data_IF_419912794129
#
_entry.id   IF_419912794129
#
_cell.length_a   1.000
_cell.length_b   1.000
_cell.length_c   1.000
_cell.angle_alpha   90.00
_cell.angle_beta   90.00
_cell.angle_gamma   90.00
#
_symmetry.space_group_name_H-M   'P 1'
#
loop_
_entity.id
_entity.type
_entity.pdbx_description
1 polymer ?
#
# COMPACT_ATOMS: atom_id res chain seq x y z
N UNK A 1 -11.83 4.61 -22.39
CA UNK A 1 -11.92 5.84 -21.67
C UNK A 1 -10.51 6.51 -22.04
N UNK A 2 -10.87 7.72 -21.76
CA UNK A 2 -9.54 8.78 -21.46
C UNK A 2 -9.33 8.86 -19.99
N UNK A 3 -8.39 8.32 -19.76
CA UNK A 3 -8.49 8.57 -18.17
C UNK A 3 -7.04 9.58 -17.73
N UNK A 4 -7.46 10.63 -17.15
CA UNK A 4 -6.21 11.02 -16.49
C UNK A 4 -6.40 10.97 -14.87
N UNK A 5 -4.58 9.89 -14.71
CA UNK A 5 -4.56 10.00 -13.57
C UNK A 5 -3.57 10.79 -13.37
N UNK A 6 -3.69 11.57 -11.53
CA UNK A 6 -3.52 12.73 -10.78
C UNK A 6 -2.84 11.95 -9.76
N UNK A 7 -1.25 12.17 -9.57
CA UNK A 7 -0.58 11.47 -8.84
C UNK A 7 0.52 12.11 -8.30
N UNK A 8 0.96 13.31 -6.83
CA UNK A 8 2.46 13.87 -6.95
C UNK A 8 3.62 13.30 -7.73
N UNK A 9 3.89 12.05 -7.06
CA UNK A 9 4.92 10.77 -7.68
C UNK A 9 4.20 9.81 -7.99
N UNK A 10 4.36 9.73 -9.34
CA UNK A 10 4.59 8.40 -10.19
C UNK A 10 5.84 7.74 -10.95
N UNK A 11 6.50 8.59 -11.51
CA UNK A 11 7.94 8.00 -12.07
C UNK A 11 9.09 7.87 -11.18
N UNK A 12 9.25 8.30 -9.67
CA UNK A 12 9.74 7.58 -8.93
C UNK A 12 9.34 6.85 -7.83
N UNK A 13 9.45 5.50 -8.25
CA UNK A 13 8.38 4.87 -7.73
C UNK A 13 9.23 4.11 -5.96
N UNK A 14 9.35 4.36 -4.75
CA UNK A 14 9.77 4.17 -3.90
C UNK A 14 9.02 3.72 -2.49
N UNK A 15 7.33 3.95 -2.71
CA UNK A 15 6.18 3.58 -1.75
C UNK A 15 5.71 2.48 -2.70
N UNK A 16 4.79 1.50 -1.90
CA UNK A 16 4.10 0.75 -2.23
C UNK A 16 2.61 1.80 -2.92
N UNK A 17 1.84 2.74 -2.59
CA UNK A 17 0.70 3.52 -3.87
C UNK A 17 1.25 3.86 -4.99
N UNK A 18 2.69 3.96 -5.21
CA UNK A 18 3.04 4.57 -6.37
C UNK A 18 3.30 3.41 -6.99
N UNK A 19 3.79 1.64 -6.88
CA UNK A 19 3.82 0.82 -7.32
C UNK A 19 2.19 0.28 -8.08
N UNK A 20 1.32 0.51 -6.99
CA UNK A 20 0.46 0.32 -7.06
C UNK A 20 -0.87 0.99 -8.33
N UNK A 21 -0.50 1.92 -8.25
CA UNK A 21 -0.59 3.25 -9.19
C UNK A 21 -0.74 2.62 -10.48
N UNK A 22 0.87 2.50 -10.74
CA UNK A 22 1.41 1.76 -11.92
C UNK A 22 1.13 0.25 -12.43
N UNK A 23 0.96 0.02 -11.77
CA UNK A 23 0.25 -1.57 -11.88
C UNK A 23 -0.90 -0.90 -12.09
N UNK A 24 -2.01 -0.40 -11.48
CA UNK A 24 -3.21 0.01 -12.43
C UNK A 24 -3.44 0.88 -13.65
N UNK A 25 -2.31 1.85 -14.03
CA UNK A 25 -2.13 2.12 -14.92
C UNK A 25 -1.87 0.98 -16.35
N UNK A 26 -1.14 0.32 -16.00
CA UNK A 26 -0.24 -1.06 -17.12
C UNK A 26 -1.64 -1.52 -17.72
N UNK A 27 -2.49 -1.98 -16.62
CA UNK A 27 -3.63 -2.75 -16.86
C UNK A 27 -4.96 -2.31 -17.50
N UNK A 28 -5.32 -0.93 -17.22
CA UNK A 28 -5.91 -0.04 -18.10
C UNK A 28 -5.53 0.59 -19.27
N UNK A 29 -3.98 0.47 -19.58
CA UNK A 29 -3.86 0.43 -20.64
C UNK A 29 -3.67 -0.78 -21.86
N UNK A 30 -3.65 -1.58 -21.43
CA UNK A 30 -3.52 -3.21 -21.75
C UNK A 30 -5.42 -3.59 -21.86
N UNK A 31 -6.56 -3.15 -21.24
CA UNK A 31 -8.40 -2.91 -21.51
C UNK A 31 -8.46 -2.41 -22.54
N UNK A 32 -7.41 -1.49 -23.45
CA UNK A 32 -7.23 -0.57 -24.33
C UNK A 32 -7.75 0.91 -23.59
N UNK A 33 -7.59 1.24 -22.75
CA UNK A 33 -7.50 2.66 -22.29
C UNK A 33 -6.86 3.80 -22.32
N UNK A 34 -7.09 4.76 -22.84
CA UNK A 34 -5.73 5.88 -23.18
C UNK A 34 -5.19 6.41 -21.78
N UNK A 35 -4.50 6.31 -21.16
CA UNK A 35 -4.47 6.40 -19.84
C UNK A 35 -2.81 7.18 -19.40
N UNK A 36 -3.04 8.88 -19.13
CA UNK A 36 -2.10 9.61 -18.53
C UNK A 36 -2.05 9.86 -17.91
N UNK A 37 -0.70 10.24 -17.15
CA UNK A 37 -0.37 10.94 -15.81
C UNK A 37 0.17 12.19 -15.86
N UNK A 38 -0.45 12.86 -14.87
CA UNK A 38 -0.34 14.24 -14.22
C UNK A 38 0.66 13.69 -12.84
N UNK A 39 1.59 14.66 -12.97
CA UNK A 39 3.13 13.89 -12.06
C UNK A 39 3.97 14.59 -12.06
N UNK A 40 4.67 14.98 -10.69
CA UNK A 40 6.59 15.71 -10.58
C UNK A 40 6.96 14.19 -11.99
N UNK A 41 8.13 15.13 -12.61
CA UNK A 41 8.88 13.82 -13.35
C UNK A 41 9.73 15.26 -14.35
N UNK A 42 10.03 14.74 -15.61
CA UNK A 42 10.84 14.90 -16.45
C UNK A 42 10.79 13.86 -17.69
N UNK A 43 10.85 14.63 -18.48
CA UNK A 43 10.68 14.22 -20.15
C UNK A 43 11.39 13.15 -20.33
N UNK A 44 12.71 12.82 -19.78
CA UNK A 44 13.33 12.13 -19.74
C UNK A 44 13.22 10.12 -18.85
N UNK A 45 12.50 10.67 -18.10
CA UNK A 45 11.38 9.63 -17.61
C UNK A 45 10.25 8.71 -18.19
N UNK A 46 10.17 9.30 -19.39
CA UNK A 46 8.52 8.71 -20.21
C UNK A 46 9.34 7.67 -21.35
N UNK A 47 8.34 6.86 -21.39
CA UNK A 47 8.35 5.80 -21.99
C UNK A 47 8.54 6.36 -23.76
N UNK A 48 8.88 5.51 -24.54
CA UNK A 48 8.70 6.15 -26.26
C UNK A 48 7.34 6.07 -26.12
N UNK A 49 6.52 6.90 -26.56
CA UNK A 49 5.23 7.57 -27.11
C UNK A 49 4.70 7.80 -25.76
N UNK A 50 5.29 7.49 -24.88
CA UNK A 50 4.38 8.44 -23.43
C UNK A 50 3.75 9.76 -23.23
N UNK A 51 2.41 9.94 -22.98
CA UNK A 51 2.43 11.42 -23.16
C UNK A 51 1.90 11.85 -21.46
N UNK A 52 2.26 12.65 -20.86
CA UNK A 52 2.01 13.07 -19.61
C UNK A 52 2.43 14.55 -19.34
N UNK A 53 1.27 15.10 -18.14
CA UNK A 53 1.63 16.64 -18.15
C UNK A 53 2.57 16.43 -16.68
N UNK A 54 3.79 16.69 -16.97
CA UNK A 54 4.82 16.95 -16.02
C UNK A 54 4.67 18.58 -15.29
N UNK A 55 5.29 18.28 -13.54
CA UNK A 55 4.97 19.19 -13.12
C UNK A 55 6.84 19.02 -12.56
N UNK A 56 6.73 20.15 -11.89
CA UNK A 56 8.24 20.61 -10.70
C UNK A 56 8.14 19.97 -9.93
N UNK A 57 8.82 19.88 -9.03
CA UNK A 57 9.67 18.83 -7.52
C UNK A 57 8.64 20.23 -6.64
N UNK A 58 8.07 20.08 -5.70
CA UNK A 58 7.68 21.41 -4.72
C UNK A 58 8.76 20.92 -3.65
N UNK A 59 9.38 22.19 -3.35
CA UNK A 59 10.62 22.03 -1.98
C UNK A 59 9.52 22.59 -1.35
N UNK A 60 9.12 21.66 0.10
CA UNK A 60 9.44 22.13 1.90
C UNK A 60 10.04 22.31 2.42
N UNK A 61 11.00 23.83 2.47
CA UNK A 61 11.55 23.72 3.17
C UNK A 61 11.21 23.44 4.90
N UNK A 62 12.22 23.15 6.16
CA UNK A 62 12.13 22.41 6.80
C UNK A 62 11.95 20.57 7.39
N UNK A 63 10.35 20.45 5.92
CA UNK A 63 10.05 19.24 6.06
C UNK A 63 10.79 18.31 5.25
N UNK A 64 11.49 18.58 4.04
CA UNK A 64 11.96 18.05 2.94
C UNK A 64 12.72 16.94 3.49
N UNK A 65 13.76 16.70 4.27
CA UNK A 65 13.93 15.53 4.83
C UNK A 65 13.03 14.76 5.37
N UNK A 66 11.93 15.05 5.91
CA UNK A 66 11.18 14.22 6.75
C UNK A 66 10.14 13.38 5.57
N UNK A 67 9.61 14.32 4.58
CA UNK A 67 8.80 13.69 3.68
C UNK A 67 9.46 12.98 2.98
N UNK A 68 10.86 13.07 2.56
CA UNK A 68 11.37 12.20 1.81
C UNK A 68 11.96 10.60 2.27
N UNK A 69 11.93 10.88 3.76
CA UNK A 69 12.63 9.88 4.42
C UNK A 69 11.21 8.96 4.35
N UNK A 70 9.62 9.26 3.90
CA UNK A 70 8.57 8.58 4.20
C UNK A 70 8.34 8.45 1.90
N UNK A 71 9.45 8.39 1.60
CA UNK A 71 9.59 7.89 0.17
C UNK A 71 8.02 8.70 -0.85
N UNK A 72 8.02 10.14 -0.06
CA UNK A 72 7.24 10.48 -0.79
C UNK A 72 7.89 11.81 -1.39
N UNK A 73 7.15 12.96 -2.54
CA UNK A 73 7.29 13.69 -3.42
C UNK A 73 6.50 14.77 -3.84
N UNK A 74 5.83 15.93 -2.99
CA UNK A 74 5.19 16.77 -4.04
C UNK A 74 5.37 17.38 -5.30
N UNK A 75 3.85 17.58 -5.92
CA UNK A 75 4.34 18.77 -7.05
C UNK A 75 3.80 20.04 -6.68
N UNK A 76 4.83 20.50 -7.55
CA UNK A 76 4.20 22.18 -7.58
C UNK A 76 3.65 21.99 -8.74
N UNK A 77 2.15 22.53 -8.14
CA UNK A 77 1.12 22.51 -9.50
C UNK A 77 1.68 23.62 -10.61
N UNK A 78 1.48 23.00 -11.57
CA UNK A 78 1.73 23.94 -13.27
C UNK A 78 -0.27 23.54 -13.88
N UNK A 79 -0.86 24.68 -13.00
CA UNK A 79 -2.00 24.89 -13.10
C UNK A 79 -2.43 24.66 -15.16
N UNK A 80 -1.63 25.46 -15.85
CA UNK A 80 -1.81 25.46 -17.35
C UNK A 80 -1.86 23.74 -17.64
N UNK A 81 -0.87 22.47 -17.23
CA UNK A 81 -0.12 21.14 -17.56
C UNK A 81 -1.79 20.55 -17.33
N UNK A 82 -2.19 21.04 -15.61
CA UNK A 82 -3.02 20.33 -14.92
C UNK A 82 -4.63 20.60 -16.26
N UNK A 83 -4.89 22.07 -16.09
CA UNK A 83 -6.11 22.02 -16.75
C UNK A 83 -6.15 21.25 -17.83
N UNK A 84 -4.91 21.13 -18.88
CA UNK A 84 -4.75 21.00 -20.49
C UNK A 84 -5.16 19.22 -20.34
N UNK A 85 -4.46 18.30 -18.88
CA UNK A 85 -4.94 17.41 -18.87
C UNK A 85 -6.28 16.55 -18.23
N UNK A 86 -6.75 17.48 -17.46
CA UNK A 86 -8.26 17.59 -17.42
C UNK A 86 -9.41 17.76 -18.45
N UNK A 87 -8.94 18.60 -19.23
CA UNK A 87 -10.02 18.81 -20.32
C UNK A 87 -9.69 17.89 -21.15
N UNK A 88 -8.87 17.32 -21.43
CA UNK A 88 -7.86 15.81 -22.66
C UNK A 88 -9.09 14.85 -21.92
N UNK A 89 -9.34 14.51 -20.73
CA UNK A 89 -9.95 13.16 -20.43
C UNK A 89 -11.49 13.24 -20.13
N UNK A 90 -12.20 12.02 -20.10
CA UNK A 90 -13.34 11.58 -19.76
C UNK A 90 -13.62 11.50 -18.57
N UNK A 91 -12.57 11.07 -17.42
CA UNK A 91 -12.71 10.80 -16.18
C UNK A 91 -11.30 11.15 -15.47
N UNK A 92 -11.14 11.83 -14.59
CA UNK A 92 -9.83 12.41 -13.46
C UNK A 92 -10.42 11.48 -12.59
N UNK A 93 -9.09 10.73 -11.98
CA UNK A 93 -8.77 9.75 -11.10
C UNK A 93 -7.44 10.30 -10.24
N UNK A 94 -8.21 10.91 -9.04
CA UNK A 94 -6.85 11.74 -8.27
C UNK A 94 -6.42 10.46 -6.59
N UNK A 95 -5.55 10.49 -6.98
CA UNK A 95 -4.95 9.21 -6.36
C UNK A 95 -4.27 9.54 -4.46
N UNK A 96 -4.03 11.27 -3.94
CA UNK A 96 -3.46 10.99 -3.07
C UNK A 96 -4.42 12.32 -2.59
N UNK A 97 -4.38 13.15 -0.96
CA UNK A 97 -5.09 13.93 -0.85
C UNK A 97 -4.28 15.61 -1.07
N UNK A 98 -3.66 15.73 -1.37
CA UNK A 98 -2.73 16.61 -1.35
C UNK A 98 -2.67 18.29 -2.22
N UNK A 99 -1.92 18.85 -2.42
CA UNK A 99 -2.13 20.64 -3.31
C UNK A 99 -2.81 20.30 -4.88
N UNK A 100 -1.89 19.07 -4.90
CA UNK A 100 -2.12 18.83 -6.89
C UNK A 100 -3.31 17.88 -6.75
N UNK A 101 -4.29 17.47 -6.31
CA UNK A 101 -5.28 16.91 -6.12
C UNK A 101 -6.33 18.14 -5.95
N UNK A 102 -6.25 18.97 -5.24
CA UNK A 102 -7.02 19.87 -4.61
C UNK A 102 -7.21 21.44 -5.42
N UNK A 103 -5.98 21.24 -6.46
CA UNK A 103 -6.06 22.48 -7.63
C UNK A 103 -7.15 21.64 -8.26
N UNK A 104 -6.72 20.41 -8.98
CA UNK A 104 -7.11 19.26 -9.63
C UNK A 104 -8.72 19.38 -9.67
N UNK A 105 -9.23 19.37 -8.34
CA UNK A 105 -10.76 18.83 -8.53
C UNK A 105 -11.23 20.74 -8.71
N UNK A 106 -10.60 21.58 -8.57
CA UNK A 106 -11.14 22.81 -8.80
C UNK A 106 -11.33 23.15 -10.40
N UNK A 107 -10.56 22.62 -10.88
CA UNK A 107 -10.38 22.71 -12.09
C UNK A 107 -11.32 21.55 -12.85
N UNK A 108 -11.34 20.40 -12.69
CA UNK A 108 -12.13 19.53 -13.20
C UNK A 108 -13.61 20.17 -12.82
N UNK A 109 -13.87 20.61 -11.57
CA UNK A 109 -15.56 21.52 -11.16
C UNK A 109 -15.65 22.63 -12.22
N UNK A 110 -14.76 23.17 -12.46
CA UNK A 110 -15.38 24.17 -13.18
C UNK A 110 -15.27 23.63 -15.19
N UNK A 111 -14.60 22.88 -15.16
CA UNK A 111 -15.08 22.21 -16.51
C UNK A 111 -15.93 21.00 -16.58
N UNK A 112 -16.60 21.05 -15.47
CA UNK A 112 -17.67 19.92 -15.43
C UNK A 112 -17.40 18.39 -15.96
N UNK A 113 -16.00 18.40 -15.64
CA UNK A 113 -15.28 17.04 -15.87
C UNK A 113 -15.65 16.16 -14.35
N UNK A 114 -15.74 14.68 -15.10
CA UNK A 114 -16.59 13.72 -14.20
C UNK A 114 -14.81 13.44 -13.07
N UNK A 115 -14.78 13.49 -12.22
CA UNK A 115 -13.88 12.80 -11.16
C UNK A 115 -13.94 11.85 -10.18
N UNK A 116 -13.02 11.18 -9.96
CA UNK A 116 -13.17 9.84 -8.59
C UNK A 116 -11.88 10.62 -7.95
N UNK A 117 -11.82 10.05 -6.82
CA UNK A 117 -10.39 10.21 -5.52
C UNK A 117 -10.09 8.55 -4.86
N UNK A 118 -8.70 8.20 -4.88
CA UNK A 118 -8.52 7.22 -3.72
C UNK A 118 -8.19 7.70 -2.79
N UNK A 119 -8.08 6.93 -1.54
CA UNK A 119 -7.77 7.52 0.05
C UNK A 119 -6.83 6.15 0.15
N UNK A 120 -5.19 6.94 -0.17
CA UNK A 120 -4.18 5.57 -0.27
C UNK A 120 -2.92 6.66 1.08
N UNK A 121 -3.73 7.58 1.65
CA UNK A 121 -3.08 8.12 3.05
C UNK A 121 -3.55 8.25 4.26
N UNK A 122 -3.37 6.92 5.00
CA UNK A 122 -3.53 7.17 6.39
C UNK A 122 -3.28 8.10 7.47
N UNK A 123 -4.26 8.72 7.72
CA UNK A 123 -3.65 9.77 9.31
C UNK A 123 -2.40 9.35 10.26
N UNK A 124 -2.72 8.10 10.32
CA UNK A 124 -2.19 7.00 11.11
C UNK A 124 -0.46 6.87 11.01
N UNK A 125 -0.57 6.91 9.71
CA UNK A 125 1.13 6.69 8.99
C UNK A 125 1.40 8.18 9.03
N UNK A 126 1.01 9.23 8.87
CA UNK A 126 1.42 10.73 8.86
C UNK A 126 1.91 10.55 10.25
N UNK A 127 0.92 10.67 11.47
CA UNK A 127 1.08 11.03 12.43
C UNK A 127 2.22 9.89 13.35
N UNK A 128 2.52 8.83 13.02
CA UNK A 128 3.17 7.65 13.40
C UNK A 128 4.56 8.57 12.63
N UNK A 129 5.11 9.41 11.80
CA UNK A 129 6.38 9.78 11.21
C UNK A 129 6.71 10.34 12.59
N UNK A 130 5.89 11.16 13.25
CA UNK A 130 6.79 12.13 14.63
C UNK A 130 5.99 11.68 15.60
N UNK A 131 6.30 10.31 15.78
CA UNK A 131 5.61 9.53 16.97
C UNK A 131 4.24 9.65 17.76
N UNK A 132 3.40 10.17 16.93
CA UNK A 132 1.48 10.27 17.50
C UNK A 132 0.91 9.61 16.77
N UNK A 133 1.10 8.48 16.41
CA UNK A 133 -0.35 7.48 15.61
C UNK A 133 -1.08 7.02 16.85
N UNK A 134 -0.91 7.01 18.10
CA UNK A 134 -1.70 6.93 19.00
C UNK A 134 -2.19 7.92 19.24
N UNK A 135 -2.11 9.34 18.29
CA UNK A 135 -2.94 10.76 19.37
C UNK A 135 -4.07 10.85 18.55
N UNK A 136 -5.46 9.96 18.80
CA UNK A 136 -6.85 9.64 18.26
C UNK A 136 -7.01 11.60 17.99
N UNK A 137 -6.62 12.61 18.59
CA UNK A 137 -7.28 13.85 18.17
C UNK A 137 -6.83 14.52 17.43
N UNK A 138 -5.32 13.48 16.53
CA UNK A 138 -4.32 14.48 15.83
C UNK A 138 -4.59 13.64 14.39
N UNK A 139 -4.79 12.49 14.49
CA UNK A 139 -5.65 11.56 13.33
C UNK A 139 -7.01 11.87 12.63
N UNK A 140 -8.20 12.26 13.88
CA UNK A 140 -9.06 12.89 13.52
C UNK A 140 -9.32 14.29 13.37
N UNK A 141 -8.11 15.28 13.46
CA UNK A 141 -8.15 15.89 13.18
C UNK A 141 -7.24 16.40 11.69
N UNK A 142 -6.50 15.02 11.39
CA UNK A 142 -6.15 15.03 9.81
C UNK A 142 -7.20 14.24 8.87
N UNK A 143 -8.01 13.23 9.25
CA UNK A 143 -9.21 12.89 8.54
C UNK A 143 -10.02 14.05 8.34
N UNK A 144 -10.75 14.65 9.16
CA UNK A 144 -11.09 15.91 8.60
C UNK A 144 -11.08 17.28 8.19
N UNK A 145 -9.64 17.32 8.36
CA UNK A 145 -8.66 18.05 7.39
C UNK A 145 -8.67 17.79 5.71
N UNK A 146 -8.53 16.41 5.48
CA UNK A 146 -8.54 16.18 4.25
C UNK A 146 -10.35 16.13 3.52
N UNK A 147 -11.50 15.49 4.32
CA UNK A 147 -12.19 15.47 4.02
C UNK A 147 -12.85 16.83 3.80
N UNK A 148 -12.44 18.33 4.47
CA UNK A 148 -12.56 19.32 3.86
C UNK A 148 -12.18 20.15 2.26
N UNK A 149 -10.74 19.48 2.92
CA UNK A 149 -9.85 19.97 1.66
C UNK A 149 -9.77 19.31 0.18
N UNK A 150 -10.39 17.60 0.33
CA UNK A 150 -10.45 17.49 -1.23
C UNK A 150 -11.68 16.33 -0.84
N UNK A 151 -11.99 15.71 0.31
CA UNK A 151 -13.02 14.71 -0.17
C UNK A 151 -14.42 15.07 -0.30
N UNK A 152 -14.92 16.57 0.14
CA UNK A 152 -15.88 17.08 0.42
C UNK A 152 -16.73 16.82 -1.27
N UNK A 153 -16.14 17.37 -2.32
CA UNK A 153 -16.08 17.68 -3.46
C UNK A 153 -16.64 16.12 -4.14
N UNK A 154 -16.06 15.12 -3.39
CA UNK A 154 -15.93 13.66 -4.42
C UNK A 154 -17.43 13.15 -4.13
N UNK A 155 -17.74 12.35 -4.84
CA UNK A 155 -18.83 11.78 -5.14
C UNK A 155 -18.17 10.39 -4.77
N UNK A 156 -16.97 9.96 -5.82
CA UNK A 156 -16.66 8.13 -5.62
C UNK A 156 -15.61 8.33 -5.36
N UNK A 157 -15.61 7.54 -4.05
CA UNK A 157 -14.10 7.54 -3.72
C UNK A 157 -13.40 6.03 -3.51
N UNK A 158 -12.43 5.73 -3.77
CA UNK A 158 -12.06 4.31 -3.82
C UNK A 158 -10.94 3.96 -2.53
N UNK A 159 -11.33 2.97 -2.25
CA UNK A 159 -11.12 2.77 -0.56
C UNK A 159 -10.51 1.49 -0.70
N UNK A 160 -8.79 1.55 -0.47
CA UNK A 160 -8.19 0.27 -0.58
C UNK A 160 -8.30 -1.39 0.21
N UNK A 161 -9.49 -0.66 1.02
CA UNK A 161 -9.57 -2.18 2.06
C UNK A 161 -11.06 -1.35 3.13
N UNK A 162 -12.03 -2.60 3.73
CA UNK A 162 -13.14 -2.21 4.06
C UNK A 162 -13.32 -1.58 5.50
N UNK A 163 -11.79 -1.72 5.91
CA UNK A 163 -11.07 -0.73 7.45
C UNK A 163 -11.74 0.58 6.96
N UNK A 164 -10.57 1.25 5.85
CA UNK A 164 -10.57 2.37 5.60
C UNK A 164 -11.60 3.15 5.31
N UNK A 165 -12.82 1.86 4.38
CA UNK A 165 -13.91 2.78 4.16
C UNK A 165 -15.05 2.82 5.13
N UNK A 166 -14.90 2.08 6.55
CA UNK A 166 -15.55 2.28 7.92
C UNK A 166 -14.84 3.49 8.64
N UNK A 167 -13.47 3.49 8.73
CA UNK A 167 -13.00 4.69 8.88
C UNK A 167 -13.21 6.62 8.33
N UNK A 168 -13.61 5.93 7.14
CA UNK A 168 -14.20 7.61 6.24
C UNK A 168 -15.46 7.39 7.24
N UNK A 169 -16.46 6.87 6.87
CA UNK A 169 -17.82 7.10 7.52
C UNK A 169 -17.72 7.26 8.75
N UNK A 170 -16.73 6.79 9.24
CA UNK A 170 -16.69 7.33 11.32
C UNK A 170 -16.64 8.99 10.70
N UNK A 171 -15.70 9.44 9.94
CA UNK A 171 -15.37 10.81 9.95
C UNK A 171 -16.14 11.65 9.38
N UNK A 172 -17.45 11.20 8.40
CA UNK A 172 -18.01 12.09 8.08
C UNK A 172 -18.25 11.76 6.88
N UNK A 173 -17.57 11.31 6.01
CA UNK A 173 -17.25 11.14 4.48
C UNK A 173 -18.59 10.72 3.66
N UNK A 174 -19.57 11.42 2.71
CA UNK A 174 -20.40 11.85 2.13
C UNK A 174 -20.25 11.18 0.95
N UNK A 175 -19.38 10.47 0.50
CA UNK A 175 -19.67 10.13 -1.49
C UNK A 175 -19.37 8.14 -1.00
N UNK A 176 -19.73 7.95 -2.05
CA UNK A 176 -20.07 6.52 -2.42
C UNK A 176 -18.82 6.24 -2.33
N UNK A 177 -18.77 5.15 -1.00
CA UNK A 177 -17.25 4.45 -1.21
C UNK A 177 -17.28 2.91 -1.70
N UNK A 178 -15.94 3.00 -2.16
CA UNK A 178 -15.72 1.75 -3.65
C UNK A 178 -14.88 1.15 -2.46
N UNK A 179 -15.07 -0.45 -2.43
CA UNK A 179 -13.79 -0.78 -1.58
C UNK A 179 -13.01 -1.92 -2.98
N UNK A 180 -12.04 -1.19 -3.30
CA UNK A 180 -11.33 -2.10 -4.25
C UNK A 180 -10.28 -1.92 -4.40
N UNK A 181 -9.28 -3.63 -4.11
CA UNK A 181 -8.34 -3.62 -3.27
C UNK A 181 -7.14 -3.07 -4.38
N UNK A 182 -5.82 -2.60 -4.26
CA UNK A 182 -4.56 -2.48 -4.47
C UNK A 182 -4.57 -3.56 -5.79
N UNK A 183 -4.96 -4.94 -5.32
CA UNK A 183 -4.78 -6.23 -6.44
C UNK A 183 -3.11 -6.91 -6.16
N UNK A 184 -3.07 -7.90 -6.86
CA UNK A 184 -1.79 -8.84 -6.25
C UNK A 184 -1.51 -8.55 -7.35
N UNK A 185 -0.30 -8.81 -7.95
CA UNK A 185 1.05 -8.32 -9.10
C UNK A 185 1.06 -10.09 -9.32
N UNK A 186 0.47 -10.35 -10.89
CA UNK A 186 0.30 -11.94 -11.43
C UNK A 186 1.34 -12.60 -11.43
N UNK A 187 2.64 -11.84 -10.86
CA UNK A 187 4.14 -12.75 -10.87
C UNK A 187 3.78 -13.07 -9.42
N UNK A 188 3.27 -12.94 -8.65
CA UNK A 188 3.24 -13.67 -6.86
C UNK A 188 2.09 -14.84 -7.23
N UNK A 189 3.02 -15.77 -7.46
CA UNK A 189 2.51 -16.83 -7.68
C UNK A 189 2.97 -17.97 -6.70
N UNK A 190 1.98 -19.29 -6.32
CA UNK A 190 2.31 -20.13 -5.51
C UNK A 190 3.52 -21.08 -5.75
N UNK A 191 4.28 -20.72 -5.53
CA UNK A 191 5.73 -21.49 -5.46
C UNK A 191 6.71 -22.04 -4.16
N UNK A 192 7.29 -23.03 -4.20
CA UNK A 192 8.59 -23.47 -3.60
C UNK A 192 9.67 -23.27 -4.16
N UNK A 193 11.11 -22.65 -3.73
CA UNK A 193 12.62 -23.06 -4.01
C UNK A 193 13.53 -24.11 -2.82
N UNK A 194 14.02 -24.82 -3.00
CA UNK A 194 14.85 -24.99 -2.35
C UNK A 194 15.76 -23.84 -1.46
N UNK A 195 16.09 -23.71 -0.47
CA UNK A 195 16.78 -22.84 0.22
C UNK A 195 18.76 -22.55 -0.48
N UNK A 196 18.76 -21.76 -0.52
CA UNK A 196 20.27 -21.68 -1.39
C UNK A 196 20.81 -21.98 0.52
N UNK A 197 22.42 -22.41 0.06
CA UNK A 197 23.67 -22.75 1.14
C UNK A 197 23.61 -22.11 2.11
N UNK A 198 22.61 -20.54 2.42
CA UNK A 198 23.31 -20.02 3.50
C UNK A 198 22.04 -20.14 3.95
N UNK A 199 21.03 -20.71 4.02
CA UNK A 199 19.53 -20.60 4.50
C UNK A 199 19.49 -22.34 4.94
N UNK A 200 20.21 -22.99 4.27
CA UNK A 200 19.72 -24.28 4.32
C UNK A 200 20.08 -24.69 5.98
N UNK A 201 18.81 -25.76 5.93
CA UNK A 201 18.87 -26.55 7.71
C UNK A 201 18.13 -24.99 8.33
N UNK A 202 17.86 -23.65 7.93
CA UNK A 202 16.65 -22.60 9.05
C UNK A 202 15.56 -22.69 8.72
N UNK A 203 15.05 -22.56 9.67
CA UNK A 203 13.15 -21.68 9.39
C UNK A 203 13.63 -20.72 8.96
N UNK A 204 13.12 -20.21 7.76
CA UNK A 204 13.67 -18.50 7.03
C UNK A 204 11.73 -17.99 7.76
N UNK A 205 11.98 -17.13 8.32
CA UNK A 205 10.57 -15.94 8.89
C UNK A 205 11.13 -14.83 8.11
N UNK A 206 10.01 -14.16 7.35
CA UNK A 206 10.61 -13.19 6.14
C UNK A 206 9.34 -12.05 6.52
N UNK A 207 9.84 -10.75 6.59
CA UNK A 207 9.12 -9.54 6.69
C UNK A 207 9.64 -8.88 5.82
N UNK A 208 8.74 -8.16 4.77
CA UNK A 208 8.70 -7.59 3.60
C UNK A 208 7.78 -6.14 3.66
N UNK A 209 8.90 -4.87 3.76
CA UNK A 209 8.17 -4.04 4.07
C UNK A 209 9.55 -2.73 4.76
N UNK A 210 9.01 -1.49 4.27
CA UNK A 210 10.04 -0.36 4.86
C UNK A 210 10.36 -0.18 6.42
N UNK A 211 11.46 -0.03 6.77
CA UNK A 211 11.86 -0.21 8.03
C UNK A 211 11.60 1.33 8.80
N UNK A 212 10.58 1.02 9.38
CA UNK A 212 9.87 2.40 9.77
C UNK A 212 9.04 1.99 11.48
N UNK A 213 9.23 3.09 12.00
CA UNK A 213 8.04 3.36 13.41
C UNK A 213 6.79 1.85 12.99
N UNK A 214 6.23 2.75 12.31
CA UNK A 214 4.47 1.68 12.08
C UNK A 214 4.30 0.38 11.87
N UNK A 215 5.97 -0.14 11.08
CA UNK A 215 6.01 -1.24 10.68
C UNK A 215 6.61 -2.59 11.84
N UNK A 216 7.20 -2.04 12.56
CA UNK A 216 6.80 -2.82 14.27
C UNK A 216 8.07 -4.18 13.88
N UNK A 217 9.22 -3.54 13.21
CA UNK A 217 10.29 -4.61 12.96
C UNK A 217 10.80 -4.95 14.27
N UNK A 218 10.94 -4.07 15.10
CA UNK A 218 11.59 -4.69 16.71
C UNK A 218 10.62 -5.50 17.13
N UNK A 219 9.28 -6.03 17.19
CA UNK A 219 8.47 -7.03 17.55
C UNK A 219 8.94 -8.06 17.69
N UNK A 220 9.15 -8.42 15.74
CA UNK A 220 9.51 -9.52 15.19
C UNK A 220 11.09 -9.91 15.60
N UNK A 221 11.70 -8.73 16.07
CA UNK A 221 13.25 -9.21 16.77
C UNK A 221 13.46 -9.89 17.86
N UNK A 222 12.15 -9.02 18.77
CA UNK A 222 11.87 -9.86 20.24
C UNK A 222 11.17 -10.96 20.30
N UNK A 223 10.38 -11.10 19.11
CA UNK A 223 10.03 -12.55 19.21
C UNK A 223 10.88 -13.33 19.14
N UNK A 224 11.19 -13.31 18.00
CA UNK A 224 12.52 -14.61 17.42
C UNK A 224 13.68 -14.92 18.84
N UNK A 225 14.29 -13.56 19.31
CA UNK A 225 14.81 -13.88 20.37
C UNK A 225 14.32 -14.67 21.44
N UNK A 226 13.05 -14.56 21.67
CA UNK A 226 12.03 -15.44 23.01
C UNK A 226 11.63 -17.09 22.41
N UNK A 227 11.46 -17.09 21.07
CA UNK A 227 11.58 -18.19 20.74
C UNK A 227 12.08 -19.68 20.68
N UNK A 228 11.65 -20.36 21.24
CA UNK A 228 12.50 -21.59 21.57
C UNK A 228 13.28 -22.33 20.46
N UNK A 229 13.15 -22.38 19.47
CA UNK A 229 13.82 -22.54 18.33
C UNK A 229 14.83 -21.32 17.93
N UNK A 230 15.00 -20.71 18.20
CA UNK A 230 15.93 -19.20 18.15
C UNK A 230 16.95 -19.55 17.18
N UNK A 231 17.71 -20.46 17.89
CA UNK A 231 18.74 -20.86 16.73
C UNK A 231 18.78 -21.41 15.58
N UNK A 232 17.63 -22.37 15.41
CA UNK A 232 16.92 -22.69 14.46
C UNK A 232 16.52 -21.86 13.49
N UNK A 233 16.44 -20.52 13.59
CA UNK A 233 15.67 -19.67 13.10
C UNK A 233 16.64 -18.87 11.82
N UNK A 234 16.80 -18.37 10.94
CA UNK A 234 16.80 -17.50 10.25
C UNK A 234 15.44 -16.27 9.78
N UNK A 235 15.71 -14.66 10.82
CA UNK A 235 15.02 -13.85 10.15
C UNK A 235 15.81 -12.79 9.41
N UNK A 236 14.68 -12.76 8.36
CA UNK A 236 14.85 -11.63 6.78
C UNK A 236 14.07 -10.86 6.87
N UNK A 237 14.39 -8.99 7.03
CA UNK A 237 13.44 -8.22 6.99
C UNK A 237 14.62 -7.34 5.61
N UNK A 238 13.60 -7.99 4.85
CA UNK A 238 13.79 -7.62 3.33
C UNK A 238 12.55 -5.48 3.23
N UNK A 239 13.88 -4.84 3.26
CA UNK A 239 13.17 -3.47 3.01
C UNK A 239 14.59 -2.72 3.41
N UNK A 240 14.12 -1.40 3.23
CA UNK A 240 15.20 -0.13 3.23
C UNK A 240 14.35 0.81 4.39
N UNK A 241 14.77 1.56 5.59
CA UNK A 241 13.82 2.50 5.84
C UNK A 241 14.83 3.55 7.07
N UNK A 242 14.93 4.12 7.78
CA UNK A 242 15.42 5.23 8.70
C UNK A 242 15.59 4.21 10.10
N UNK A 243 14.77 3.36 10.13
CA UNK A 243 15.09 2.88 11.47
C UNK A 243 16.30 1.38 11.54
N UNK A 244 16.60 1.37 10.07
CA UNK A 244 17.88 0.35 10.02
C UNK A 244 18.70 0.05 10.85
N UNK A 245 19.11 0.85 11.01
CA UNK A 245 20.47 1.14 12.44
C UNK A 245 19.89 0.58 13.29
N UNK A 246 19.04 0.83 14.22
CA UNK A 246 18.17 0.99 15.41
C UNK A 246 17.89 -0.77 15.53
N UNK A 247 17.63 -1.08 14.65
CA UNK A 247 17.23 -2.55 14.44
C UNK A 247 17.75 -3.69 14.17
N UNK A 248 19.62 -3.12 13.68
CA UNK A 248 20.41 -3.96 13.61
C UNK A 248 20.82 -3.82 15.22
N UNK A 249 21.20 -3.06 15.54
CA UNK A 249 21.71 -2.61 16.75
C UNK A 249 20.48 -3.49 17.92
N UNK A 250 19.53 -3.62 17.44
CA UNK A 250 18.44 -4.61 18.53
C UNK A 250 19.07 -6.12 18.52
N UNK A 251 18.62 -6.19 16.91
CA UNK A 251 19.31 -7.92 17.16
C UNK A 251 20.77 -8.04 17.75
N UNK A 252 21.61 -7.05 17.39
CA UNK A 252 22.80 -7.68 17.57
C UNK A 252 23.10 -7.77 19.39
N UNK A 253 22.24 -7.03 19.81
CA UNK A 253 22.18 -6.74 21.28
C UNK A 253 21.82 -7.61 22.28
N UNK A 254 20.53 -8.47 21.66
CA UNK A 254 19.63 -10.17 21.47
C UNK A 254 20.81 -11.13 21.01
N UNK A 255 22.05 -11.03 20.22
CA UNK A 255 22.36 -12.21 19.60
C UNK A 255 22.21 -13.16 18.62
N UNK A 256 21.44 -12.10 18.06
CA UNK A 256 20.32 -12.81 16.73
C UNK A 256 21.52 -12.69 15.35
N UNK A 257 21.55 -13.45 14.48
CA UNK A 257 22.00 -13.36 13.39
C UNK A 257 20.30 -13.10 12.16
N UNK A 258 20.21 -11.43 11.96
CA UNK A 258 19.19 -10.83 11.43
C UNK A 258 19.66 -10.57 9.74
N UNK A 259 18.91 -10.84 8.68
CA UNK A 259 19.61 -10.67 7.78
C UNK A 259 18.73 -9.62 7.10
N UNK A 260 19.17 -8.57 7.06
CA UNK A 260 18.62 -7.18 6.64
C UNK A 260 18.58 -6.80 4.99
N UNK A 261 18.15 -6.83 3.95
CA UNK A 261 18.56 -6.44 2.37
C UNK A 261 16.93 -5.55 1.89
N UNK A 262 17.46 -4.99 0.92
CA UNK A 262 16.60 -4.75 -0.51
C UNK A 262 16.91 -5.67 -1.33
N UNK A 263 15.40 -5.94 -1.59
CA UNK A 263 15.76 -7.24 -2.89
C UNK A 263 14.89 -6.86 -4.35
N UNK A 264 15.10 -6.37 -4.90
CA UNK A 264 14.36 -6.50 -6.19
C UNK A 264 13.18 -7.52 -6.57
N UNK A 265 12.57 -7.12 -7.46
CA UNK A 265 11.19 -8.27 -7.56
C UNK A 265 11.83 -9.46 -7.76
N UNK A 266 12.68 -9.90 -8.70
CA UNK A 266 13.09 -11.22 -9.53
C UNK A 266 13.05 -11.87 -8.11
N UNK A 267 14.58 -11.67 -7.62
CA UNK A 267 15.23 -12.06 -5.91
C UNK A 267 14.18 -11.67 -5.07
N UNK A 268 13.46 -11.00 -4.89
CA UNK A 268 12.36 -11.27 -4.05
C UNK A 268 11.51 -12.11 -3.76
N UNK A 269 10.98 -12.66 -5.05
CA UNK A 269 9.89 -13.53 -5.50
C UNK A 269 10.69 -14.85 -4.87
N UNK A 270 12.35 -15.16 -5.14
CA UNK A 270 12.80 -16.23 -4.95
C UNK A 270 13.12 -16.41 -3.03
N UNK A 271 13.19 -15.36 -2.54
CA UNK A 271 13.23 -15.37 -1.05
C UNK A 271 11.97 -15.44 -0.56
N UNK A 272 11.22 -14.86 -1.22
CA UNK A 272 9.79 -15.16 -0.88
C UNK A 272 9.45 -17.16 -0.73
N UNK A 273 9.71 -17.43 -2.04
CA UNK A 273 10.14 -18.73 -2.13
C UNK A 273 10.70 -19.82 -1.54
N UNK A 274 11.50 -18.89 -0.94
CA UNK A 274 12.83 -19.98 0.15
C UNK A 274 12.24 -19.84 1.22
N UNK A 275 11.41 -18.62 1.89
CA UNK A 275 10.78 -18.54 3.18
C UNK A 275 9.83 -20.09 3.96
N UNK A 276 9.57 -19.88 5.02
CA UNK A 276 8.61 -20.77 5.65
C UNK A 276 7.53 -20.14 6.16
N UNK A 277 7.96 -19.04 6.43
CA UNK A 277 6.92 -17.97 7.01
C UNK A 277 7.09 -16.80 7.06
N UNK A 278 5.81 -15.95 6.59
CA UNK A 278 5.43 -14.44 6.58
C UNK A 278 5.24 -14.00 7.62
N UNK A 279 5.92 -12.98 8.32
CA UNK A 279 5.28 -12.04 9.59
C UNK A 279 4.99 -11.02 9.15
N UNK A 280 3.78 -10.33 9.84
CA UNK A 280 3.50 -8.98 9.65
C UNK A 280 3.09 -8.37 10.75
N UNK A 281 3.92 -7.57 11.45
CA UNK A 281 3.82 -6.68 12.86
C UNK A 281 3.41 -5.44 12.51
N UNK A 282 3.15 -4.87 11.46
CA UNK A 282 2.58 -3.52 11.34
C UNK A 282 1.64 -3.35 12.09
N UNK A 283 1.49 -1.56 12.97
CA UNK A 283 0.56 -1.05 13.52
C UNK A 283 -0.69 -0.46 12.50
N UNK A 284 -0.24 -0.16 11.59
CA UNK A 284 -1.07 0.47 10.73
C UNK A 284 -0.93 -0.07 9.56
N UNK A 285 -1.62 -0.44 8.90
CA UNK A 285 -2.04 -0.52 7.10
C UNK A 285 -3.57 -0.57 6.51
N UNK A 286 -3.05 0.40 5.26
CA UNK A 286 -4.45 0.44 4.49
C UNK A 286 -4.70 -1.06 4.13
N UNK A 287 -3.95 -1.52 3.09
CA UNK A 287 -4.00 -3.13 3.05
C UNK A 287 -2.94 -4.29 3.10
N UNK A 288 -1.59 -3.84 2.67
CA UNK A 288 -0.52 -4.26 3.33
C UNK A 288 -0.23 -5.54 2.10
N UNK A 289 0.27 -4.86 0.90
CA UNK A 289 0.50 -5.78 -0.31
C UNK A 289 1.52 -6.42 -0.19
N UNK A 290 2.84 -6.32 0.58
CA UNK A 290 3.19 -6.83 0.75
C UNK A 290 3.34 -8.42 1.70
N UNK A 291 1.96 -8.67 2.71
CA UNK A 291 1.37 -9.84 2.75
C UNK A 291 0.57 -10.33 2.26
N UNK A 292 -0.25 -9.64 0.95
CA UNK A 292 -0.81 -10.41 0.05
C UNK A 292 -0.08 -11.01 -1.20
N UNK A 293 1.50 -10.48 -1.56
CA UNK A 293 2.13 -11.11 -2.37
C UNK A 293 3.11 -12.09 -1.65
N UNK A 294 3.09 -12.37 -0.03
CA UNK A 294 3.35 -12.90 0.53
C UNK A 294 2.72 -14.42 0.20
N UNK A 295 1.53 -14.22 1.03
CA UNK A 295 0.52 -15.42 0.92
C UNK A 295 0.06 -15.69 -0.20
N UNK A 296 -0.09 -14.99 -1.32
CA UNK A 296 -0.19 -15.52 -2.89
C UNK A 296 1.26 -16.45 -3.32
N UNK A 297 1.97 -16.10 -2.77
CA UNK A 297 3.64 -17.26 -3.09
C UNK A 297 3.00 -18.60 -2.40
N UNK A 298 1.77 -18.85 -1.10
CA UNK A 298 1.62 -19.73 -0.30
C UNK A 298 2.61 -19.86 0.88
N UNK A 299 3.30 -18.18 1.22
CA UNK A 299 3.69 -18.14 3.02
C UNK A 299 2.35 -18.07 3.93
N UNK A 300 2.70 -18.79 4.63
CA UNK A 300 1.18 -18.37 6.18
C UNK A 300 1.91 -17.27 6.56
N UNK A 301 0.43 -16.20 6.32
CA UNK A 301 1.07 -14.75 7.56
C UNK A 301 0.92 -15.18 8.63
N UNK A 302 1.81 -14.78 9.77
CA UNK A 302 1.25 -14.14 11.15
C UNK A 302 1.07 -12.59 11.13
N UNK A 303 0.06 -12.39 11.57
CA UNK A 303 -0.17 -11.06 11.55
C UNK A 303 -0.89 -9.96 12.69
N UNK A 304 -0.18 -8.69 13.00
CA UNK A 304 -0.42 -8.35 14.11
C UNK A 304 -2.52 -7.96 13.63
N UNK A 305 -2.49 -8.30 15.06
CA UNK A 305 -4.22 -7.90 15.07
C UNK A 305 -4.73 -6.54 15.62
N UNK A 306 -3.93 -5.53 14.75
CA UNK A 306 -3.92 -4.12 15.08
C UNK A 306 -5.22 -3.44 14.00
N UNK A 307 -6.32 -2.64 15.51
CA UNK A 307 -8.05 -2.31 14.94
C UNK A 307 -7.30 -1.26 13.84
N UNK A 308 -6.05 -0.62 13.57
CA UNK A 308 -5.39 0.82 12.92
C UNK A 308 -5.45 -0.28 11.52
N UNK A 309 -5.06 -1.53 11.14
CA UNK A 309 -4.03 -2.15 10.20
C UNK A 309 -5.49 -2.74 9.30
N UNK A 310 -5.25 -2.75 8.08
CA UNK A 310 -6.65 -3.40 7.51
C UNK A 310 -6.13 -5.75 7.30
N UNK A 311 -4.87 -5.74 7.58
CA UNK A 311 -4.02 -6.83 7.61
C UNK A 311 -4.82 -8.16 8.02
N UNK A 312 -5.52 -7.77 9.16
CA UNK A 312 -6.37 -8.67 10.06
C UNK A 312 -7.52 -9.45 9.05
N UNK A 313 -7.64 -8.69 8.04
CA UNK A 313 -8.99 -9.34 7.11
C UNK A 313 -8.27 -10.48 6.45
N UNK A 314 -7.44 -10.88 6.21
CA UNK A 314 -6.34 -11.74 5.53
C UNK A 314 -6.16 -12.63 6.40
N UNK A 315 -6.68 -12.65 7.89
CA UNK A 315 -6.06 -14.36 8.46
C UNK A 315 -7.70 -15.25 8.04
N UNK A 316 -7.21 -16.23 7.75
CA UNK A 316 -7.89 -17.34 7.87
C UNK A 316 -8.29 -18.06 8.90
N UNK A 317 -7.49 -18.17 10.15
CA UNK A 317 -8.18 -18.56 11.54
C UNK A 317 -7.21 -17.75 12.34
N UNK A 318 -7.41 -18.23 13.68
CA UNK A 318 -6.59 -17.39 14.93
C UNK A 318 -5.07 -17.48 14.73
N UNK A 319 -4.73 -18.64 14.58
CA UNK A 319 -3.60 -19.48 14.47
C UNK A 319 -2.61 -17.75 13.51
N UNK A 320 -3.52 -17.22 12.55
CA UNK A 320 -2.53 -16.32 11.66
C UNK A 320 -2.46 -15.30 12.43
N UNK A 321 -3.43 -14.61 13.82
CA UNK A 321 -3.24 -13.58 14.20
C UNK A 321 -2.82 -13.69 15.68
N UNK A 322 -1.84 -12.82 15.70
CA UNK A 322 -1.08 -12.01 17.27
C UNK A 322 -1.92 -11.31 17.92
N UNK A 323 -1.91 -10.74 19.31
CA UNK A 323 -1.72 -9.59 19.91
C UNK A 323 -0.82 -8.43 18.95
N UNK A 324 -0.90 -7.57 18.59
CA UNK A 324 -0.48 -6.45 18.16
C UNK A 324 0.55 -5.54 19.08
N UNK A 325 1.56 -6.15 19.16
CA UNK A 325 2.97 -5.32 19.73
C UNK A 325 3.11 -6.31 21.04
N UNK A 326 3.04 -7.62 20.78
CA UNK A 326 3.10 -8.65 22.40
C UNK A 326 3.88 -9.56 21.56
N UNK A 327 5.24 -9.50 21.41
CA UNK A 327 6.10 -10.61 21.31
C UNK A 327 6.25 -11.64 21.78
N UNK A 328 5.63 -11.88 23.02
CA UNK A 328 5.70 -13.08 23.57
C UNK A 328 4.88 -13.97 22.49
N UNK A 329 3.55 -13.48 22.63
CA UNK A 329 2.25 -14.05 21.50
C UNK A 329 2.75 -14.15 20.37
N UNK A 330 3.43 -13.55 19.42
CA UNK A 330 4.22 -13.83 18.42
C UNK A 330 5.39 -15.01 18.20
N UNK A 331 5.81 -15.05 19.40
CA UNK A 331 6.91 -16.11 19.31
C UNK A 331 6.67 -17.47 19.39
N UNK A 332 5.33 -17.12 20.48
CA UNK A 332 4.71 -18.47 20.53
C UNK A 332 3.57 -19.25 18.72
N UNK A 333 3.31 -17.82 18.27
CA UNK A 333 2.84 -18.26 16.72
C UNK A 333 3.90 -18.86 15.55
N UNK A 334 5.23 -17.96 15.90
CA UNK A 334 6.17 -18.44 15.48
C UNK A 334 7.01 -20.20 15.98
N UNK A 335 6.88 -20.59 17.08
CA UNK A 335 7.15 -21.57 17.29
C UNK A 335 6.15 -22.84 16.81
N UNK A 336 4.70 -22.32 17.08
CA UNK A 336 3.73 -22.94 16.34
C UNK A 336 3.51 -23.81 15.12
N UNK A 337 4.16 -22.80 14.03
CA UNK A 337 4.14 -23.36 12.36
C UNK A 337 5.35 -23.71 12.48
N UNK A 338 6.43 -23.89 13.31
CA UNK A 338 8.00 -24.40 12.88
C UNK A 338 7.41 -26.15 13.65
N UNK A 339 6.81 -26.06 14.22
CA UNK A 339 6.54 -27.61 15.30
C UNK A 339 5.35 -27.81 13.82
N UNK A 340 4.63 -27.36 13.81
CA UNK A 340 3.27 -27.83 12.83
C UNK A 340 3.67 -27.78 11.20
N UNK A 341 4.72 -28.50 10.51
CA UNK A 341 4.67 -28.00 9.36
C UNK A 341 3.71 -28.89 8.34
N UNK A 342 3.13 -29.94 8.34
CA UNK A 342 2.15 -30.64 7.75
C UNK A 342 0.79 -29.86 8.23
N UNK A 343 0.32 -28.81 8.96
CA UNK A 343 -1.03 -27.91 8.95
C UNK A 343 -0.03 -26.49 8.53
N UNK A 344 1.06 -26.36 8.38
CA UNK A 344 1.43 -25.45 7.20
C UNK A 344 1.42 -25.67 6.07
N UNK A 345 2.14 -26.16 5.81
CA UNK A 345 1.51 -26.72 4.24
C UNK A 345 0.17 -26.53 3.59
N UNK A 346 -0.90 -27.13 4.46
CA UNK A 346 -2.14 -27.29 4.21
C UNK A 346 -2.34 -25.43 4.22
N UNK A 347 -2.22 -25.17 5.07
CA UNK A 347 -2.27 -23.48 5.00
C UNK A 347 -1.92 -22.86 3.51
N UNK A 348 -0.77 -23.14 3.44
CA UNK A 348 -0.16 -22.54 2.40
C UNK A 348 -0.62 -22.68 1.03
N UNK A 349 -1.63 -23.88 1.33
CA UNK A 349 -2.50 -23.56 -0.41
C UNK A 349 -3.63 -23.29 -0.27
N UNK A 350 -4.10 -22.57 1.28
CA UNK A 350 -5.44 -22.06 1.69
C UNK A 350 -5.00 -21.10 1.12
N UNK A 351 -3.91 -20.18 1.68
CA UNK A 351 -3.66 -18.98 1.56
C UNK A 351 -3.65 -18.41 -0.17
N UNK A 352 -2.84 -19.39 -0.55
CA UNK A 352 -3.23 -19.08 -2.02
C UNK A 352 -4.30 -19.13 -2.67
N UNK A 353 -4.96 -19.83 -2.17
CA UNK A 353 -6.66 -19.79 -2.87
C UNK A 353 -7.32 -18.50 -2.22
N UNK A 354 -6.66 -17.93 -1.30
CA UNK A 354 -7.15 -16.82 -1.07
C UNK A 354 -6.79 -15.87 -1.65
N UNK A 355 -5.65 -15.60 -2.25
CA UNK A 355 -5.15 -14.53 -3.15
C UNK A 355 -5.78 -14.51 -4.56
N UNK A 356 -6.61 -15.47 -4.99
CA UNK A 356 -7.44 -15.48 -5.86
C UNK A 356 -8.46 -14.10 -6.12
N UNK A 357 -8.75 -13.91 -4.81
CA UNK A 357 -9.65 -12.90 -4.82
C UNK A 357 -9.29 -11.63 -4.88
N UNK A 358 -8.34 -11.33 -4.87
CA UNK A 358 -7.27 -10.22 -4.98
C UNK A 358 -6.47 -10.01 -6.61
N UNK A 359 -6.96 -10.16 -6.84
CA UNK A 359 -6.48 -10.51 -8.60
C UNK A 359 -6.33 -8.93 -9.14
N UNK A 360 -5.21 -8.93 -9.60
CA UNK A 360 -5.20 -7.34 -9.97
C UNK A 360 -6.03 -6.79 -11.42
N UNK A 361 -6.31 -7.81 -11.98
CA UNK A 361 -7.13 -6.97 -13.07
C UNK A 361 -8.42 -7.15 -12.77
N UNK A 362 -9.13 -8.19 -11.64
CA UNK A 362 -10.31 -8.07 -11.42
C UNK A 362 -10.30 -6.65 -10.35
N UNK A 363 -9.37 -6.33 -9.92
CA UNK A 363 -9.54 -5.11 -8.77
C UNK A 363 -9.46 -3.84 -9.88
N UNK A 364 -8.81 -3.77 -11.13
CA UNK A 364 -8.75 -2.50 -12.01
C UNK A 364 -10.13 -3.03 -12.83
N UNK A 365 -10.85 -3.59 -13.12
CA UNK A 365 -12.08 -3.80 -13.55
C UNK A 365 -13.44 -3.24 -12.75
N UNK A 366 -12.96 -3.27 -11.31
CA UNK A 366 -13.88 -2.69 -10.43
C UNK A 366 -13.34 -1.16 -10.34
N UNK A 367 -12.44 -0.87 -10.64
CA UNK A 367 -12.19 0.34 -10.73
C UNK A 367 -12.57 1.09 -12.24
N UNK A 368 -12.42 0.34 -12.78
CA UNK A 368 -13.10 1.15 -14.33
C UNK A 368 -14.91 1.07 -13.95
N UNK A 369 -15.36 0.21 -13.98
CA UNK A 369 -17.00 0.25 -13.49
C UNK A 369 -16.97 1.48 -12.34
N UNK A 370 -16.19 1.91 -11.66
CA UNK A 370 -16.63 3.52 -11.15
C UNK A 370 -16.33 4.46 -11.88
N UNK A 371 -15.15 4.39 -12.62
CA UNK A 371 -14.99 5.67 -13.38
C UNK A 371 -16.04 5.86 -14.41
N UNK A 372 -16.60 4.64 -14.88
CA UNK A 372 -17.81 4.76 -15.98
C UNK A 372 -19.19 5.33 -14.97
N UNK A 373 -19.53 4.91 -13.54
CA UNK A 373 -20.89 5.01 -12.58
C UNK A 373 -20.65 6.78 -13.00
N UNK A 374 -19.04 7.30 -12.67
CA UNK A 374 -19.01 8.80 -12.62
C UNK A 374 -19.25 9.65 -13.48
N UNK A 375 -18.60 8.86 -14.63
CA UNK A 375 -19.53 9.47 -16.19
C UNK A 375 -20.56 9.49 -16.18
N UNK A 376 -21.19 8.60 -16.09
CA UNK A 376 -23.00 8.26 -16.45
C UNK A 376 -23.46 9.34 -15.48
N UNK A 377 -23.35 9.76 -14.38
CA UNK A 377 -23.49 10.27 -13.50
C UNK A 377 -23.58 11.64 -13.81
N UNK A 378 -22.15 12.38 -13.85
CA UNK A 378 -21.97 13.26 -14.50
C UNK A 378 -22.90 14.41 -15.65
N UNK A 379 -22.71 12.91 -17.23
CA UNK A 379 -23.95 13.40 -17.54
C UNK A 379 -25.32 13.81 -17.35
N UNK A 380 -25.89 12.75 -16.94
CA UNK A 380 -27.31 13.32 -16.47
C UNK A 380 -27.43 14.23 -15.48
N UNK A 381 -26.31 14.94 -15.25
CA UNK A 381 -26.23 15.84 -13.86
C UNK A 381 -26.71 17.18 -15.30
N UNK A 382 -25.81 17.34 -16.69
CA UNK A 382 -25.63 18.11 -17.25
C UNK A 382 -27.07 17.79 -18.15
N UNK A 383 -27.45 16.75 -18.27
CA UNK A 383 -28.97 16.98 -19.01
C UNK A 383 -30.12 16.96 -18.35
N UNK A 384 -30.10 17.38 -16.73
CA UNK A 384 -31.03 17.95 -16.20
C UNK A 384 -31.63 19.22 -16.44
N UNK A 385 -32.69 19.37 -16.60
CA UNK A 385 -32.98 21.24 -16.72
C UNK A 385 -32.72 21.68 -15.42
N UNK A 386 -32.04 22.79 -15.84
CA UNK A 386 -31.72 23.80 -14.82
C UNK A 386 -33.39 24.28 -14.13
N UNK A 387 -33.55 23.51 -12.71
CA UNK A 387 -34.75 24.03 -12.12
C UNK A 387 -35.12 24.84 -11.19
#
# INVERSE_FOLDING_TARGET
MKILMVIDQFYDANNGMTISARRFVQVLRQHGHDVRIASTGSPELLADGETAYLMEKQTVPVFDRLIASQGMTFAKTDEAQLEAGIAWADVVHFVVPFALTHHGIRIAKRLHKPFTAAFHVQPENISSSVHLGNAHLVNSGIYHWFRSYVYQDCRHIHCPSALIAGELRRHGYTGQLHVISNGIDPDFTYRKQPKDDSLAGKFVVLMIGRLSIEKRQDVLIDAVARSKHRDSIQLVLAGKGPRRQALEHQAEKLGLSVRFGFYPKPELLELIAMSDLYVHTSDAEIEAMSCMEAFACGRVPVIADSPKSATPQFALDRRSLFEAGNSSDLADHIDYWLEHPEERIQMETAYAELAKQYNLEACVRQAEAMFEQAIAENEAQEEAPHA
#
